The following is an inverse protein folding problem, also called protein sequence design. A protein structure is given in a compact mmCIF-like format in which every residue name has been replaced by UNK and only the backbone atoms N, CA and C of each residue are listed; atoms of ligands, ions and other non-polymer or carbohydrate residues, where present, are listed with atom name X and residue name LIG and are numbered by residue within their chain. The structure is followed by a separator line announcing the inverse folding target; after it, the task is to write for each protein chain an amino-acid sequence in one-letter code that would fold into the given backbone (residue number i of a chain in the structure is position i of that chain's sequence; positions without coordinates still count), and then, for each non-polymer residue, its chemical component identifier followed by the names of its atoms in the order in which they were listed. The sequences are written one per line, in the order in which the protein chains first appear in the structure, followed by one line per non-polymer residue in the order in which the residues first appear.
data_IF_283500878128
#
_entry.id   IF_283500878128
#
_cell.length_a   1.000
_cell.length_b   1.000
_cell.length_c   1.000
_cell.angle_alpha   90.00
_cell.angle_beta   90.00
_cell.angle_gamma   90.00
#
_symmetry.space_group_name_H-M   'P 1'
#
loop_
_entity.id
_entity.type
_entity.pdbx_description
1 polymer ?
#
# COMPACT_ATOMS: atom_id res chain seq x y z
N UNK A 1 -4.88 10.64 -25.06
CA UNK A 1 -3.96 9.22 -24.22
C UNK A 1 -3.55 9.74 -22.94
N UNK A 2 -2.94 10.47 -22.82
CA UNK A 2 -2.12 11.32 -21.59
C UNK A 2 -3.12 11.10 -20.06
N UNK A 3 -4.41 11.42 -20.83
CA UNK A 3 -5.26 12.05 -19.10
C UNK A 3 -5.50 10.59 -18.52
N UNK A 4 -5.51 9.54 -18.63
CA UNK A 4 -5.62 8.48 -18.40
C UNK A 4 -4.63 7.35 -18.12
N UNK A 5 -3.46 7.32 -18.06
CA UNK A 5 -2.27 7.03 -18.18
C UNK A 5 -2.36 5.96 -16.37
N UNK A 6 -2.36 7.32 -15.93
CA UNK A 6 -2.04 6.89 -14.26
C UNK A 6 -3.73 5.96 -13.81
N UNK A 7 -4.56 6.15 -14.13
CA UNK A 7 -5.52 4.82 -13.90
C UNK A 7 -5.24 3.50 -14.52
N UNK A 8 -5.18 4.01 -15.81
CA UNK A 8 -4.19 1.87 -16.10
C UNK A 8 -3.76 1.49 -14.98
N UNK A 9 -2.63 2.30 -15.24
CA UNK A 9 -1.53 1.86 -13.87
C UNK A 9 -1.69 1.78 -12.44
N UNK A 10 -2.60 2.52 -11.92
CA UNK A 10 -3.35 2.18 -10.64
C UNK A 10 -4.01 1.29 -10.75
N UNK A 11 -5.05 0.66 -12.16
CA UNK A 11 -5.86 -0.77 -11.94
C UNK A 11 -4.50 -1.99 -12.40
N UNK A 12 -3.64 -1.20 -13.08
CA UNK A 12 -2.71 -2.45 -12.80
C UNK A 12 -1.98 -2.90 -11.53
N UNK A 13 -1.82 -2.04 -11.12
CA UNK A 13 -1.19 -2.28 -9.45
C UNK A 13 -2.66 -3.06 -8.63
N UNK A 14 -3.83 -2.48 -8.63
CA UNK A 14 -4.71 -3.29 -8.13
C UNK A 14 -5.02 -4.71 -8.11
N UNK A 15 -4.67 -5.08 -9.49
CA UNK A 15 -4.39 -6.31 -10.38
C UNK A 15 -3.58 -7.36 -9.56
N UNK A 16 -2.29 -6.62 -9.17
CA UNK A 16 -0.96 -7.18 -9.07
C UNK A 16 -1.16 -7.56 -7.65
N UNK A 17 -1.48 -6.47 -6.65
CA UNK A 17 -1.98 -6.81 -5.19
C UNK A 17 -3.12 -7.74 -4.84
N UNK A 18 -4.32 -7.97 -5.64
CA UNK A 18 -4.61 -9.02 -5.21
C UNK A 18 -4.13 -10.23 -5.73
N UNK A 19 -3.42 -10.32 -6.94
CA UNK A 19 -3.01 -11.77 -7.14
C UNK A 19 -1.72 -12.18 -6.27
N UNK A 20 -0.73 -10.71 -5.32
CA UNK A 20 0.55 -11.32 -4.28
C UNK A 20 -0.87 -11.68 -2.94
N UNK A 21 -1.72 -10.82 -2.48
CA UNK A 21 -2.25 -11.33 -1.81
C UNK A 21 -3.12 -12.99 -1.76
N UNK A 22 -3.27 -13.04 -3.09
CA UNK A 22 -4.36 -14.52 -3.13
C UNK A 22 -2.78 -15.56 -3.15
N UNK A 23 -1.65 -15.54 -3.51
CA UNK A 23 -0.92 -16.18 -3.52
C UNK A 23 -0.10 -16.24 -1.93
N UNK A 24 0.28 -15.06 -1.36
CA UNK A 24 0.68 -14.88 0.29
C UNK A 24 -0.35 -15.82 0.70
N UNK A 25 -1.71 -15.58 0.43
CA UNK A 25 -2.56 -16.56 1.45
C UNK A 25 -1.82 -17.90 1.73
N UNK A 26 -1.99 -18.51 0.30
CA UNK A 26 -1.29 -19.67 0.26
C UNK A 26 0.12 -20.23 1.06
N UNK A 27 0.88 -18.86 0.78
CA UNK A 27 2.28 -19.09 1.62
C UNK A 27 2.22 -19.19 3.26
N UNK A 28 1.49 -18.01 3.59
CA UNK A 28 0.96 -18.05 5.23
C UNK A 28 0.54 -18.97 6.12
N UNK A 29 -0.66 -19.70 4.92
CA UNK A 29 -1.31 -21.02 5.56
C UNK A 29 -0.33 -22.04 5.29
N UNK A 30 0.97 -22.10 4.78
CA UNK A 30 1.41 -23.22 4.24
C UNK A 30 2.47 -23.42 5.60
N UNK A 31 2.29 -22.89 7.05
CA UNK A 31 3.56 -22.70 8.03
C UNK A 31 4.45 -21.53 7.87
N UNK A 32 4.60 -20.96 6.46
CA UNK A 32 5.52 -19.82 6.46
C UNK A 32 5.03 -18.47 7.45
N UNK A 33 6.41 -18.86 8.40
CA UNK A 33 5.95 -17.01 9.04
C UNK A 33 5.59 -15.95 8.29
N UNK A 34 5.03 -14.64 8.33
CA UNK A 34 4.47 -13.33 8.14
C UNK A 34 5.96 -12.57 7.96
N UNK A 35 7.24 -12.84 8.75
CA UNK A 35 8.37 -12.41 9.17
C UNK A 35 9.72 -12.79 7.94
N UNK A 36 9.02 -14.00 7.64
CA UNK A 36 9.95 -14.67 6.74
C UNK A 36 9.59 -14.66 5.13
N UNK A 37 8.11 -14.22 5.40
CA UNK A 37 7.82 -14.19 3.83
C UNK A 37 8.01 -12.77 3.25
N UNK A 38 8.18 -11.90 4.07
CA UNK A 38 8.17 -10.71 4.10
C UNK A 38 10.17 -10.48 3.96
N UNK A 39 10.74 -10.95 4.62
CA UNK A 39 11.97 -11.09 4.40
C UNK A 39 12.48 -11.61 2.53
N UNK A 40 12.29 -12.64 2.25
CA UNK A 40 11.94 -13.40 1.31
C UNK A 40 11.58 -12.39 -0.13
N UNK A 41 10.73 -11.58 0.37
CA UNK A 41 9.68 -11.02 -0.80
C UNK A 41 10.48 -9.23 -0.71
N UNK A 42 11.91 -9.24 0.65
CA UNK A 42 12.32 -7.67 0.65
C UNK A 42 13.82 -8.01 -0.07
N UNK A 43 13.98 -8.89 -0.44
CA UNK A 43 15.15 -9.33 -0.80
C UNK A 43 14.88 -9.46 -2.52
N UNK A 44 14.01 -9.31 -3.11
CA UNK A 44 13.49 -9.87 -4.72
C UNK A 44 13.41 -8.19 -4.89
N UNK A 45 12.14 -7.66 -3.87
CA UNK A 45 11.87 -6.21 -4.06
C UNK A 45 12.80 -4.98 -3.96
N UNK A 46 14.11 -5.19 -3.04
CA UNK A 46 15.65 -4.53 -3.21
C UNK A 46 15.84 -4.90 -4.23
N UNK A 47 16.39 -6.13 -4.90
CA UNK A 47 17.29 -6.24 -6.00
C UNK A 47 16.16 -5.64 -7.79
N UNK A 48 15.09 -5.74 -7.54
CA UNK A 48 14.53 -4.67 -8.62
C UNK A 48 14.86 -3.65 -8.23
N UNK A 49 14.18 -2.51 -7.17
CA UNK A 49 14.34 -1.46 -6.97
C UNK A 49 16.35 -0.57 -7.50
N UNK A 50 16.72 -1.48 -7.02
CA UNK A 50 18.37 -1.02 -7.11
C UNK A 50 18.61 -1.20 -8.91
N UNK A 51 17.93 -2.55 -9.52
CA UNK A 51 17.90 -2.60 -10.63
C UNK A 51 17.39 -1.47 -11.95
N UNK A 52 16.02 -0.58 -11.32
CA UNK A 52 15.83 0.56 -12.20
C UNK A 52 15.86 2.06 -11.53
N UNK A 53 16.61 1.50 -10.58
CA UNK A 53 17.90 3.30 -10.20
C UNK A 53 19.12 3.05 -11.11
N UNK A 54 19.80 2.18 -11.34
CA UNK A 54 21.04 1.48 -12.05
C UNK A 54 20.63 2.03 -13.34
N UNK A 55 19.56 1.60 -13.82
CA UNK A 55 18.98 1.79 -15.31
C UNK A 55 18.06 3.41 -15.41
N UNK A 56 18.19 4.34 -14.47
CA UNK A 56 16.87 5.72 -14.49
C UNK A 56 18.20 6.53 -14.17
N UNK A 57 19.74 6.17 -13.65
CA UNK A 57 20.88 7.19 -13.54
C UNK A 57 20.75 8.10 -12.57
N UNK A 58 19.10 7.86 -11.72
CA UNK A 58 18.37 8.95 -10.92
C UNK A 58 19.28 8.66 -9.15
N UNK A 59 20.32 7.51 -8.86
CA UNK A 59 20.37 7.59 -7.25
C UNK A 59 21.11 8.39 -7.23
N UNK A 60 22.39 9.33 -7.43
CA UNK A 60 23.08 10.42 -7.58
C UNK A 60 21.86 11.71 -6.73
N UNK A 61 20.99 11.98 -7.71
CA UNK A 61 20.24 13.18 -7.75
C UNK A 61 19.42 13.14 -6.27
N UNK A 62 19.13 11.20 -6.64
CA UNK A 62 18.30 11.23 -4.78
C UNK A 62 18.75 11.57 -3.65
N UNK A 63 19.79 10.68 -3.58
CA UNK A 63 21.06 11.35 -2.46
C UNK A 63 21.11 12.81 -2.10
N UNK A 64 21.21 13.27 -3.35
CA UNK A 64 21.47 14.64 -3.05
C UNK A 64 20.38 15.42 -2.33
N UNK A 65 19.26 15.03 -2.80
CA UNK A 65 17.73 15.79 -2.69
C UNK A 65 17.32 15.71 -0.83
N UNK A 66 17.81 14.13 -0.69
CA UNK A 66 17.44 14.06 0.63
C UNK A 66 18.57 14.14 1.72
N UNK A 67 19.97 14.49 1.06
CA UNK A 67 20.36 15.99 2.26
C UNK A 67 20.61 16.83 2.27
N UNK A 68 19.78 17.37 1.33
CA UNK A 68 19.61 19.15 1.15
C UNK A 68 18.33 19.38 1.80
N UNK A 69 17.11 18.44 1.69
CA UNK A 69 16.09 18.47 2.24
C UNK A 69 15.74 17.94 3.62
N UNK A 70 15.63 18.25 4.64
CA UNK A 70 16.16 17.54 6.09
C UNK A 70 14.01 17.14 5.77
N UNK A 71 13.26 18.19 5.82
CA UNK A 71 12.34 17.37 5.22
C UNK A 71 12.06 15.78 4.72
N UNK A 72 12.03 16.08 3.13
CA UNK A 72 12.05 15.49 2.51
C UNK A 72 12.92 13.53 2.75
N UNK A 73 13.76 13.98 3.82
CA UNK A 73 14.81 12.70 4.79
C UNK A 73 13.46 12.02 5.76
N UNK A 74 12.98 13.06 6.48
CA UNK A 74 12.19 12.58 7.56
C UNK A 74 10.54 11.87 7.01
N UNK A 75 10.27 12.72 5.89
CA UNK A 75 8.70 12.24 5.04
C UNK A 75 9.37 10.65 4.74
N UNK A 76 10.66 10.84 4.07
CA UNK A 76 11.03 9.12 3.52
C UNK A 76 11.33 7.74 4.88
N UNK A 77 11.70 8.15 5.94
CA UNK A 77 11.86 7.73 7.36
C UNK A 77 10.09 7.22 7.64
N UNK A 78 9.15 8.49 7.47
CA UNK A 78 7.81 7.98 8.25
C UNK A 78 7.20 7.03 6.80
N UNK A 79 7.68 7.39 6.05
CA UNK A 79 7.09 6.20 4.67
C UNK A 79 7.37 5.11 4.71
N UNK A 80 8.77 4.89 5.02
CA UNK A 80 9.54 3.80 5.19
C UNK A 80 8.96 3.02 6.64
N UNK A 81 8.63 3.29 7.59
CA UNK A 81 8.09 2.70 8.42
C UNK A 81 6.83 2.67 8.37
N UNK A 82 5.86 3.49 7.98
CA UNK A 82 4.18 2.74 7.84
C UNK A 82 4.67 2.04 6.28
N UNK A 83 5.49 1.68 5.53
CA UNK A 83 5.70 0.60 4.58
C UNK A 83 5.67 -0.97 5.06
N UNK A 84 6.66 -0.60 6.07
CA UNK A 84 7.21 -2.13 7.06
C UNK A 84 6.35 -1.99 7.63
N UNK A 85 5.80 -1.59 8.36
CA UNK A 85 4.53 -1.92 10.00
C UNK A 85 3.16 -2.61 8.74
N UNK A 86 2.69 -1.62 7.74
CA UNK A 86 1.49 -1.99 7.13
C UNK A 86 1.90 -3.08 6.48
N UNK A 87 2.76 -3.75 5.91
CA UNK A 87 3.00 -4.88 5.15
C UNK A 87 3.13 -5.87 6.27
N UNK A 88 3.72 -5.50 7.76
CA UNK A 88 3.94 -6.72 8.51
C UNK A 88 2.32 -6.94 8.89
N UNK A 89 1.82 -5.66 9.09
CA UNK A 89 0.33 -6.42 9.51
C UNK A 89 -0.78 -6.52 9.09
N UNK A 90 -0.99 -6.12 7.60
CA UNK A 90 -1.39 -6.95 6.57
C UNK A 90 -1.37 -8.99 6.80
N UNK A 91 0.03 -8.51 6.07
CA UNK A 91 0.91 -10.25 6.37
C UNK A 91 0.16 -11.05 7.46
N UNK A 92 0.25 -10.18 8.66
CA UNK A 92 0.09 -11.09 10.02
C UNK A 92 -1.84 -11.33 10.03
N UNK A 93 -2.34 -10.05 9.62
CA UNK A 93 -3.93 -10.52 9.38
C UNK A 93 -4.27 -11.67 8.43
N UNK A 94 -3.32 -11.67 7.44
CA UNK A 94 -3.45 -12.79 6.35
C UNK A 94 -3.35 -14.63 6.68
N UNK A 95 -2.44 -14.52 7.76
CA UNK A 95 -1.89 -15.59 8.33
C UNK A 95 -3.16 -16.18 9.61
N UNK A 96 -4.08 -15.05 9.83
CA UNK A 96 -5.24 -15.08 11.19
C UNK A 96 -6.42 -15.33 10.11
N UNK A 97 -6.86 -15.17 9.59
CA UNK A 97 -7.96 -14.80 8.51
C UNK A 97 -7.47 -14.82 7.03
N UNK A 98 -8.35 -15.28 6.24
CA UNK A 98 -8.52 -15.71 4.50
C UNK A 98 -7.88 -13.90 3.96
N UNK A 99 -7.17 -13.95 3.18
CA UNK A 99 -6.94 -12.85 2.11
C UNK A 99 -7.75 -12.11 1.72
N UNK A 100 -8.58 -12.83 0.94
CA UNK A 100 -9.92 -11.81 0.65
C UNK A 100 -10.69 -10.71 1.63
N UNK A 101 -10.81 -11.25 2.85
CA UNK A 101 -11.47 -10.82 4.06
C UNK A 101 -10.55 -9.44 4.50
N UNK A 102 -9.37 -10.02 4.76
CA UNK A 102 -8.23 -8.93 4.35
C UNK A 102 -7.97 -7.55 4.21
N UNK A 103 -7.83 -7.93 2.34
CA UNK A 103 -8.24 -7.18 1.72
C UNK A 103 -9.55 -6.19 1.33
N UNK A 104 -10.32 -7.06 1.46
CA UNK A 104 -11.44 -6.12 1.74
C UNK A 104 -11.58 -4.78 2.77
N UNK A 105 -11.05 -5.25 3.70
CA UNK A 105 -10.96 -4.40 4.89
C UNK A 105 -9.85 -3.49 4.50
N UNK A 106 -8.63 -3.72 3.98
CA UNK A 106 -7.58 -2.84 4.04
C UNK A 106 -7.77 -1.89 2.93
N UNK A 107 -9.01 -2.09 2.12
CA UNK A 107 -9.45 -1.02 1.17
C UNK A 107 -9.86 0.32 1.39
N UNK A 108 -9.96 0.44 3.22
CA UNK A 108 -10.34 1.59 3.39
C UNK A 108 -8.84 2.90 3.42
N UNK A 109 -7.79 2.10 3.06
CA UNK A 109 -6.87 3.11 3.36
C UNK A 109 -6.95 4.74 2.49
N UNK A 110 -7.98 4.32 1.55
CA UNK A 110 -7.85 5.84 0.70
C UNK A 110 -8.54 6.92 1.36
N UNK A 111 -9.41 6.60 2.17
CA UNK A 111 -9.78 7.53 3.58
C UNK A 111 -8.96 7.98 4.08
N UNK A 112 -8.32 7.04 4.77
CA UNK A 112 -7.06 7.59 5.87
C UNK A 112 -6.05 8.15 4.53
N UNK A 113 -5.70 8.13 3.44
CA UNK A 113 -4.71 8.64 2.69
C UNK A 113 -6.01 10.35 2.39
N UNK A 114 -6.91 10.77 2.19
CA UNK A 114 -7.50 11.93 2.12
C UNK A 114 -7.20 12.50 3.41
N UNK A 115 -7.43 12.19 4.43
CA UNK A 115 -7.48 12.44 6.01
C UNK A 115 -6.20 13.03 6.43
N UNK A 116 -5.18 12.46 5.95
CA UNK A 116 -3.73 12.24 6.52
C UNK A 116 -3.62 13.53 5.34
N UNK A 117 -3.43 14.18 3.94
CA UNK A 117 -3.09 14.82 3.07
C UNK A 117 -3.86 15.85 3.76
N UNK A 118 -4.93 16.05 3.79
CA UNK A 118 -6.13 17.34 4.13
C UNK A 118 -5.24 17.96 5.84
N UNK A 119 -5.11 16.87 6.75
CA UNK A 119 -4.48 17.41 8.06
C UNK A 119 -3.05 17.95 7.81
N UNK A 120 -1.96 16.82 7.33
CA UNK A 120 -0.58 17.19 7.26
C UNK A 120 0.01 18.52 6.51
N UNK A 121 -0.74 18.71 5.24
CA UNK A 121 -0.60 19.06 4.17
C UNK A 121 -1.50 20.35 3.62
N UNK A 122 -2.84 20.26 4.32
CA UNK A 122 -4.09 20.95 3.88
C UNK A 122 -3.76 21.38 2.09
N UNK A 123 -3.41 20.53 1.47
CA UNK A 123 -3.46 21.09 -0.15
C UNK A 123 -4.48 19.76 -0.98
N UNK A 124 -5.62 19.23 0.16
CA UNK A 124 -6.67 18.66 -0.27
C UNK A 124 -8.12 19.28 0.11
N UNK A 125 -8.57 19.96 -1.12
CA UNK A 125 -9.94 20.53 -1.10
C UNK A 125 -11.24 19.38 -0.57
N UNK A 126 -11.66 19.10 0.47
CA UNK A 126 -12.39 18.04 0.53
C UNK A 126 -13.85 18.46 0.22
N UNK A 127 -14.03 17.78 -1.18
CA UNK A 127 -15.28 18.02 -1.78
C UNK A 127 -16.58 17.18 -1.33
N UNK A 128 -17.48 17.04 -1.40
CA UNK A 128 -18.79 15.84 -1.28
C UNK A 128 -18.36 15.29 -1.42
N UNK A 129 -17.85 15.05 -2.72
CA UNK A 129 -17.58 13.68 -3.66
C UNK A 129 -16.67 12.74 -3.24
N UNK A 130 -15.88 13.39 -2.98
CA UNK A 130 -15.02 12.54 -1.55
C UNK A 130 -14.72 12.01 -0.89
N UNK A 131 -15.90 12.71 0.36
CA UNK A 131 -16.62 12.23 1.51
C UNK A 131 -17.44 11.11 1.30
N UNK A 132 -18.24 11.59 0.22
CA UNK A 132 -19.62 10.59 -0.04
C UNK A 132 -18.94 9.32 -0.60
N UNK A 133 -17.77 9.10 -1.49
CA UNK A 133 -17.03 8.12 -2.37
C UNK A 133 -16.53 7.21 -0.81
N UNK A 134 -15.78 8.03 0.23
CA UNK A 134 -15.01 7.28 1.09
C UNK A 134 -16.19 6.51 2.14
N UNK A 135 -17.44 6.95 2.42
CA UNK A 135 -17.93 6.76 2.92
C UNK A 135 -18.67 5.10 2.33
N UNK A 136 -19.05 5.17 0.36
CA UNK A 136 -19.50 4.51 0.16
C UNK A 136 -18.28 2.84 0.20
N UNK A 137 -16.88 3.14 0.32
CA UNK A 137 -16.06 2.52 0.12
C UNK A 137 -16.11 1.60 1.91
N UNK A 138 -16.24 2.21 2.42
CA UNK A 138 -16.91 1.84 4.27
C UNK A 138 -18.12 1.14 4.25
N UNK A 139 -19.09 1.24 3.65
CA UNK A 139 -20.05 0.71 3.70
C UNK A 139 -20.24 -0.66 2.78
N UNK A 140 -19.49 -0.85 1.75
CA UNK A 140 -19.31 -1.74 0.78
C UNK A 140 -17.91 -2.60 1.42
N UNK A 141 -17.25 -2.39 2.04
CA UNK A 141 -16.20 -2.87 3.19
C UNK A 141 -16.94 -3.56 4.39
N UNK A 142 -17.84 -2.95 5.05
CA UNK A 142 -18.48 -3.22 6.01
C UNK A 142 -19.19 -4.61 5.89
N UNK A 143 -20.47 -4.01 4.19
CA UNK A 143 -21.30 -5.44 3.83
C UNK A 143 -20.73 -6.70 3.78
N UNK A 144 -19.36 -6.66 2.83
CA UNK A 144 -18.91 -7.86 2.32
C UNK A 144 -18.57 -9.05 3.81
N UNK A 145 -17.98 -7.88 4.89
CA UNK A 145 -17.33 -8.67 6.09
C UNK A 145 -18.48 -9.39 6.93
N UNK A 146 -19.61 -8.32 7.09
CA UNK A 146 -20.67 -8.77 7.63
C UNK A 146 -21.24 -9.90 7.24
N UNK A 147 -21.88 -9.99 6.07
CA UNK A 147 -22.17 -11.84 5.31
C UNK A 147 -21.19 -12.81 5.97
N UNK A 148 -19.38 -13.05 6.09
CA UNK A 148 -18.82 -13.83 6.26
C UNK A 148 -18.44 -13.74 7.68
N UNK A 149 -19.40 -12.86 8.69
CA UNK A 149 -19.33 -13.42 10.43
C UNK A 149 -20.68 -14.26 10.70
N UNK A 150 -21.33 -14.32 9.59
CA UNK A 150 -22.25 -14.95 10.18
C UNK A 150 -22.31 -17.17 9.37
#
# INVERSE_FOLDING_TARGET
MLAWSWAILTLCAALCWGLAYALLGKILHSGISSAFALAAIGICTLSTYVAVLVKSGTFYSGVQIVQQNKVVFFCLLAVAACLISGQFLVYRAISLKDAPHVAILEICYPIFTCLFTWLLFRNLELSWHIVAGGILIFVGSALVLFRTSQ
#
